data_IF_659815873624
#
_entry.id   IF_659815873624
#
_cell.length_a   1.000
_cell.length_b   1.000
_cell.length_c   1.000
_cell.angle_alpha   90.00
_cell.angle_beta   90.00
_cell.angle_gamma   90.00
#
_symmetry.space_group_name_H-M   'P 1'
#
loop_
_entity.id
_entity.type
_entity.pdbx_description
1 polymer ?
#
# COMPACT_ATOMS: atom_id res chain seq x y z
N UNK A 1 -8.34 -22.12 0.25
CA UNK A 1 -9.18 -20.78 0.69
C UNK A 1 -8.60 -19.29 0.31
N UNK A 2 -8.76 -18.34 -0.69
CA UNK A 2 -9.93 -18.26 -0.92
C UNK A 2 -9.14 -17.38 -2.25
N UNK A 3 -10.51 -17.30 -3.20
CA UNK A 3 -10.74 -16.35 -4.81
C UNK A 3 -10.86 -15.67 -4.18
N UNK A 4 -9.92 -14.15 -4.67
CA UNK A 4 -10.28 -12.80 -4.91
C UNK A 4 -10.21 -12.14 -6.12
N UNK A 5 -12.02 -12.16 -6.92
CA UNK A 5 -12.59 -10.98 -7.97
C UNK A 5 -10.97 -10.17 -8.68
N UNK A 6 -10.53 -10.81 -9.77
CA UNK A 6 -10.31 -9.59 -10.76
C UNK A 6 -11.23 -8.52 -10.93
N UNK A 7 -11.28 -7.53 -10.49
CA UNK A 7 -12.12 -6.39 -10.84
C UNK A 7 -11.00 -5.32 -11.05
N UNK A 8 -10.61 -5.15 -12.69
CA UNK A 8 -10.67 -3.95 -13.70
C UNK A 8 -9.87 -2.33 -12.91
N UNK A 9 -8.74 -2.36 -11.75
CA UNK A 9 -8.92 -1.59 -11.34
C UNK A 9 -7.20 -1.10 -12.18
N UNK A 10 -7.21 -0.14 -12.33
CA UNK A 10 -6.64 0.61 -13.26
C UNK A 10 -5.10 0.34 -12.88
N UNK A 11 -4.72 0.05 -11.44
CA UNK A 11 -3.29 -0.15 -10.76
C UNK A 11 -3.06 -1.71 -9.89
N UNK A 12 -3.36 -2.21 -10.35
CA UNK A 12 -3.50 -3.62 -9.20
C UNK A 12 -1.97 -3.81 -8.52
N UNK A 13 -2.31 -3.76 -7.50
CA UNK A 13 -1.02 -3.98 -6.35
C UNK A 13 -0.67 -5.34 -6.14
N UNK A 14 -0.49 -5.93 -6.99
CA UNK A 14 0.36 -7.65 -6.83
C UNK A 14 1.99 -7.12 -6.29
N UNK A 15 1.51 -7.14 -4.45
CA UNK A 15 3.06 -7.38 -3.78
C UNK A 15 3.32 -9.05 -3.99
N UNK A 16 4.45 -9.00 -3.88
CA UNK A 16 5.18 -10.84 -3.78
C UNK A 16 5.03 -11.07 -1.97
N UNK A 17 5.46 -12.76 -1.71
CA UNK A 17 5.16 -12.81 -0.19
C UNK A 17 6.53 -12.28 0.26
N UNK A 18 7.86 -11.96 -0.31
CA UNK A 18 8.69 -10.85 0.17
C UNK A 18 8.50 -9.69 0.43
N UNK A 19 7.34 -8.95 -0.42
CA UNK A 19 7.21 -7.34 -0.41
C UNK A 19 6.40 -7.24 0.90
N UNK A 20 5.28 -8.70 0.92
CA UNK A 20 3.97 -8.62 1.99
C UNK A 20 5.12 -8.52 3.38
N UNK A 21 5.73 -9.37 3.61
CA UNK A 21 6.86 -9.98 4.67
C UNK A 21 7.50 -8.77 5.65
N UNK A 22 7.99 -7.72 4.34
CA UNK A 22 8.92 -6.92 4.38
C UNK A 22 7.95 -5.69 5.01
N UNK A 23 6.45 -5.39 4.49
CA UNK A 23 5.83 -4.69 4.72
C UNK A 23 5.26 -4.80 6.05
N UNK A 24 5.02 -6.05 6.37
CA UNK A 24 4.31 -6.43 7.77
C UNK A 24 5.36 -6.47 9.15
N UNK A 25 7.15 -6.86 8.50
CA UNK A 25 8.32 -6.58 9.48
C UNK A 25 8.40 -5.02 9.94
N UNK A 26 7.91 -4.48 8.47
CA UNK A 26 8.36 -2.84 8.75
C UNK A 26 7.36 -2.14 9.35
N UNK A 27 5.91 -2.76 9.77
CA UNK A 27 4.88 -2.07 10.65
C UNK A 27 5.17 -3.00 11.89
N UNK A 28 5.62 -4.10 11.84
CA UNK A 28 5.42 -4.90 13.45
C UNK A 28 6.99 -4.40 14.16
N UNK A 29 7.70 -3.86 13.69
CA UNK A 29 8.88 -3.45 14.56
C UNK A 29 8.82 -1.30 14.88
N UNK A 30 7.70 -1.08 14.14
CA UNK A 30 7.81 0.83 14.63
C UNK A 30 8.37 1.42 14.75
N UNK A 31 9.89 1.13 13.92
CA UNK A 31 11.07 2.26 14.28
C UNK A 31 10.76 3.07 12.83
N UNK A 32 9.64 2.72 12.21
CA UNK A 32 9.95 3.63 10.80
C UNK A 32 8.89 4.81 10.98
N UNK A 33 8.85 6.11 10.23
CA UNK A 33 8.18 7.45 10.37
C UNK A 33 6.43 6.63 10.24
N UNK A 34 5.69 7.66 10.88
CA UNK A 34 4.26 7.34 11.12
C UNK A 34 3.85 7.50 9.68
N UNK A 35 4.12 8.31 8.74
CA UNK A 35 3.77 8.26 7.13
C UNK A 35 4.91 6.98 6.19
N UNK A 36 5.61 6.98 6.78
CA UNK A 36 6.42 5.59 6.45
C UNK A 36 5.18 4.04 6.69
N UNK A 37 4.93 4.01 7.66
CA UNK A 37 3.92 2.88 8.32
C UNK A 37 2.62 3.00 7.52
N UNK A 38 2.01 4.46 7.32
CA UNK A 38 0.67 4.32 6.92
C UNK A 38 0.92 4.25 5.35
N UNK A 39 1.83 4.17 4.72
CA UNK A 39 2.37 4.08 2.79
C UNK A 39 1.99 2.53 2.72
N UNK A 40 2.99 1.69 3.77
CA UNK A 40 2.74 0.81 4.10
C UNK A 40 1.52 -0.50 4.48
N UNK A 41 0.76 0.26 4.72
CA UNK A 41 -0.70 0.18 5.32
C UNK A 41 -1.70 0.07 4.01
N UNK A 42 -1.27 1.79 3.80
CA UNK A 42 -2.00 1.49 2.24
C UNK A 42 -1.82 0.68 1.03
N UNK A 43 -0.38 -0.02 0.87
CA UNK A 43 -0.01 -0.95 -0.22
C UNK A 43 -0.92 -2.20 0.14
N UNK A 44 -0.65 -2.87 1.35
CA UNK A 44 -0.95 -4.29 2.00
C UNK A 44 -2.40 -3.74 1.52
N UNK A 45 -3.76 -3.20 2.41
CA UNK A 45 -4.95 -2.65 1.96
C UNK A 45 -5.68 -2.99 0.51
N UNK A 46 -4.27 -2.18 -0.46
CA UNK A 46 -4.61 -2.45 -2.06
C UNK A 46 -4.54 -3.86 -2.44
N UNK A 47 -3.15 -4.58 -2.15
CA UNK A 47 -2.99 -5.68 -2.71
C UNK A 47 -4.04 -6.27 -1.68
N UNK A 48 -4.67 -6.70 -0.68
CA UNK A 48 -5.81 -7.39 -0.38
C UNK A 48 -7.14 -6.70 -1.35
N UNK A 49 -6.99 -5.84 -2.28
CA UNK A 49 -8.31 -5.80 -3.11
C UNK A 49 -9.20 -4.58 -2.50
N UNK A 50 -8.85 -3.79 -1.54
CA UNK A 50 -9.69 -2.99 -1.11
C UNK A 50 -9.25 -1.77 -1.98
N UNK A 51 -10.43 -0.96 -1.87
CA UNK A 51 -10.66 0.45 -2.46
C UNK A 51 -10.15 1.49 -2.43
N UNK A 52 -9.67 2.30 -3.18
CA UNK A 52 -8.85 3.72 -2.24
C UNK A 52 -9.69 4.34 -1.14
N UNK A 53 -11.32 4.52 -1.37
CA UNK A 53 -12.11 5.50 -0.29
C UNK A 53 -11.95 5.01 0.88
N UNK A 54 -12.16 3.36 0.73
CA UNK A 54 -12.02 2.11 2.15
C UNK A 54 -10.58 2.34 2.84
N UNK A 55 -9.64 2.08 1.84
CA UNK A 55 -7.96 2.32 2.66
C UNK A 55 -8.01 3.98 3.38
N UNK A 56 -8.19 5.10 2.58
CA UNK A 56 -8.47 6.40 3.27
C UNK A 56 -9.20 6.33 4.05
N UNK A 57 -10.31 5.63 4.57
CA UNK A 57 -11.07 5.97 5.69
C UNK A 57 -10.71 5.16 7.13
N UNK A 58 -10.22 4.35 6.61
CA UNK A 58 -9.65 3.61 8.05
C UNK A 58 -8.15 4.06 8.13
N UNK A 59 -7.38 4.25 7.06
CA UNK A 59 -5.83 5.21 7.44
C UNK A 59 -6.29 6.49 7.83
N UNK A 60 -7.27 6.97 7.55
CA UNK A 60 -8.13 8.66 8.07
C UNK A 60 -6.75 9.66 6.68
N UNK A 61 -6.25 9.16 5.86
CA UNK A 61 -5.73 9.88 5.01
C UNK A 61 -6.64 10.60 3.81
N UNK A 62 -6.38 11.52 3.08
CA UNK A 62 -6.70 11.49 1.30
C UNK A 62 -6.76 10.36 0.59
N UNK A 63 -7.79 9.86 -0.24
CA UNK A 63 -7.86 8.92 -1.12
C UNK A 63 -7.11 9.26 -1.93
N UNK A 64 -6.58 10.79 -2.47
CA UNK A 64 -5.55 11.03 -3.46
C UNK A 64 -4.24 10.70 -3.17
N UNK A 65 -3.90 10.66 -2.05
CA UNK A 65 -2.56 10.10 -1.13
C UNK A 65 -2.63 8.33 -1.35
N UNK A 66 -3.78 7.99 -1.32
CA UNK A 66 -3.52 6.41 -1.60
C UNK A 66 -3.33 6.30 -3.16
N UNK A 67 -4.45 7.21 -3.85
CA UNK A 67 -3.93 7.02 -5.62
C UNK A 67 -2.51 7.30 -5.95
N UNK A 68 -1.51 8.10 -5.00
CA UNK A 68 -0.25 8.74 -5.39
C UNK A 68 0.80 7.14 -4.84
N UNK A 69 0.09 7.06 -3.81
CA UNK A 69 1.53 5.76 -3.49
C UNK A 69 1.05 4.30 -4.36
N UNK A 70 -0.08 3.99 -5.28
CA UNK A 70 -0.40 3.05 -5.65
C UNK A 70 0.00 3.65 -6.97
N UNK A 71 0.58 4.86 -7.84
CA UNK A 71 0.47 4.90 -8.98
C UNK A 71 2.51 4.62 -8.60
N UNK A 72 3.04 5.40 -7.52
CA UNK A 72 4.25 5.60 -7.40
C UNK A 72 5.26 3.97 -7.22
N UNK A 73 4.41 3.39 -6.22
CA UNK A 73 4.78 1.96 -6.37
C UNK A 73 4.86 1.01 -7.77
N UNK A 74 3.87 1.13 -8.71
CA UNK A 74 3.42 0.63 -10.09
C UNK A 74 4.46 1.41 -10.96
N UNK A 75 4.97 2.53 -10.99
CA UNK A 75 5.92 3.18 -11.72
C UNK A 75 7.82 3.37 -11.25
N UNK A 76 7.91 2.84 -9.85
CA UNK A 76 8.87 3.32 -9.23
C UNK A 76 8.62 2.06 -8.29
N UNK A 77 8.24 1.31 -7.99
CA UNK A 77 8.12 0.11 -6.72
C UNK A 77 8.09 0.67 -5.41
N UNK A 78 8.25 -0.86 -4.88
CA UNK A 78 8.09 -0.64 -3.17
C UNK A 78 8.63 0.46 -2.25
N UNK A 79 10.28 1.00 -2.32
CA UNK A 79 11.01 1.17 -1.79
C UNK A 79 10.98 2.86 -2.24
N UNK A 80 10.43 3.25 -3.44
CA UNK A 80 10.22 4.50 -3.80
C UNK A 80 8.63 5.16 -2.82
N UNK A 81 8.03 4.09 -3.21
CA UNK A 81 6.86 3.88 -2.54
C UNK A 81 6.65 4.40 -1.31
N UNK A 82 7.40 3.83 -0.34
CA UNK A 82 7.84 3.93 0.93
C UNK A 82 8.26 5.31 1.68
N UNK A 83 9.41 5.43 0.63
CA UNK A 83 10.11 7.15 0.90
C UNK A 83 9.49 8.32 0.61
N UNK A 84 9.26 9.40 1.71
CA UNK A 84 8.95 10.42 1.20
C UNK A 84 10.31 11.44 0.42
N UNK A 85 10.20 11.80 -0.82
CA UNK A 85 10.81 12.68 -1.29
C UNK A 85 10.71 13.81 -0.81
N UNK A 86 12.25 14.34 -0.37
CA UNK A 86 12.31 15.51 0.93
C UNK A 86 11.78 16.99 -0.28
#
# INVERSE_FOLDING_TARGET
MEGGAMTSKKYVIELTEEQQSYLLDLIGKGEAKARMLTRARILLLSAEGKTDRFIANVLKVNPQTVRNIRKRFAEEGLEAALQERP
#
